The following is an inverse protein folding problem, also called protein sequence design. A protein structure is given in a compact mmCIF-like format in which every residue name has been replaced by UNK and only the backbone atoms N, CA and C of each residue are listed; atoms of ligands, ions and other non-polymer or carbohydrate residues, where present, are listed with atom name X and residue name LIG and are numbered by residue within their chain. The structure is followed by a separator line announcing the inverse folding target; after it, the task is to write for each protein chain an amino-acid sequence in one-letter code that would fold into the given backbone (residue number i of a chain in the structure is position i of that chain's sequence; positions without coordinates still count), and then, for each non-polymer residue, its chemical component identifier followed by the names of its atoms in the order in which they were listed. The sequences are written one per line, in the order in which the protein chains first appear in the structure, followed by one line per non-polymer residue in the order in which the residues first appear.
data_IF_827508449070
#
_entry.id   IF_827508449070
#
_cell.length_a   1.000
_cell.length_b   1.000
_cell.length_c   1.000
_cell.angle_alpha   90.00
_cell.angle_beta   90.00
_cell.angle_gamma   90.00
#
_symmetry.space_group_name_H-M   'P 1'
#
loop_
_entity.id
_entity.type
_entity.pdbx_description
1 polymer ?
#
# COMPACT_ATOMS: atom_id res chain seq x y z
N UNK A 1 -21.52 14.30 -29.57
CA UNK A 1 -22.77 14.09 -29.25
C UNK A 1 -22.99 12.77 -29.22
N UNK A 2 -23.20 12.10 -30.27
CA UNK A 2 -23.70 10.41 -30.45
C UNK A 2 -22.56 9.32 -29.34
N UNK A 3 -21.24 9.39 -29.39
CA UNK A 3 -20.41 9.06 -28.30
C UNK A 3 -20.92 9.25 -26.80
N UNK A 4 -21.71 10.40 -26.78
CA UNK A 4 -21.42 11.01 -25.13
C UNK A 4 -23.13 9.96 -24.75
N UNK A 5 -23.74 9.73 -25.71
CA UNK A 5 -25.18 9.38 -25.79
C UNK A 5 -24.62 7.37 -25.23
N UNK A 6 -24.15 7.39 -26.29
CA UNK A 6 -23.71 5.81 -26.39
C UNK A 6 -22.78 5.30 -24.89
N UNK A 7 -21.60 6.28 -24.63
CA UNK A 7 -21.13 6.19 -23.03
C UNK A 7 -22.02 6.23 -22.07
N UNK A 8 -23.17 7.39 -21.99
CA UNK A 8 -24.59 7.18 -21.09
C UNK A 8 -25.17 5.68 -21.14
N UNK A 9 -25.54 5.49 -22.41
CA UNK A 9 -26.08 4.27 -22.16
C UNK A 9 -25.27 2.69 -21.79
N UNK A 10 -23.68 2.51 -21.99
CA UNK A 10 -22.83 1.64 -21.33
C UNK A 10 -22.95 1.54 -20.18
N UNK A 11 -22.58 3.01 -19.80
CA UNK A 11 -23.23 3.06 -17.95
C UNK A 11 -24.20 2.65 -17.21
N UNK A 12 -25.56 2.64 -17.60
CA UNK A 12 -26.72 2.83 -17.50
C UNK A 12 -26.43 0.85 -17.42
N UNK A 13 -26.21 0.19 -18.43
CA UNK A 13 -25.78 -1.08 -18.35
C UNK A 13 -25.18 -1.63 -17.56
N UNK A 14 -24.22 -1.32 -16.93
CA UNK A 14 -23.47 -1.56 -16.08
C UNK A 14 -23.74 -1.87 -15.04
N UNK A 15 -24.54 -0.43 -14.71
CA UNK A 15 -25.32 0.04 -13.56
C UNK A 15 -26.42 -0.83 -13.41
N UNK A 16 -27.02 -1.78 -13.81
CA UNK A 16 -28.02 -2.20 -13.92
C UNK A 16 -27.41 -3.55 -13.65
N UNK A 17 -26.29 -4.03 -14.20
CA UNK A 17 -26.04 -5.08 -13.99
C UNK A 17 -25.60 -5.31 -12.83
N UNK A 18 -24.62 -4.45 -12.30
CA UNK A 18 -23.94 -4.21 -10.74
C UNK A 18 -25.63 -4.21 -9.82
N UNK A 19 -26.60 -3.58 -10.17
CA UNK A 19 -28.07 -3.54 -9.24
C UNK A 19 -28.38 -5.17 -9.13
N UNK A 20 -28.76 -6.08 -10.23
CA UNK A 20 -28.82 -7.00 -10.37
C UNK A 20 -28.13 -7.91 -9.19
N UNK A 21 -26.40 -8.02 -9.50
CA UNK A 21 -25.79 -8.73 -9.08
C UNK A 21 -25.81 -8.46 -7.36
N UNK A 22 -25.88 -7.32 -6.76
CA UNK A 22 -26.21 -7.07 -5.23
C UNK A 22 -27.29 -7.83 -4.85
N UNK A 23 -28.31 -7.46 -5.41
CA UNK A 23 -29.72 -8.03 -5.51
C UNK A 23 -28.97 -9.57 -5.16
N UNK A 24 -28.88 -10.41 -6.34
CA UNK A 24 -28.52 -11.84 -6.34
C UNK A 24 -27.44 -12.09 -4.79
N UNK A 25 -26.63 -11.06 -3.86
CA UNK A 25 -25.75 -11.27 -3.05
C UNK A 25 -27.12 -11.70 -1.89
N UNK A 26 -27.97 -11.36 -1.42
CA UNK A 26 -29.00 -11.31 -0.55
C UNK A 26 -29.73 -12.47 -0.93
N UNK A 27 -29.92 -13.33 -2.01
CA UNK A 27 -30.82 -13.76 -2.69
C UNK A 27 -29.97 -15.82 -1.89
N UNK A 28 -28.56 -15.23 -2.44
CA UNK A 28 -28.04 -16.52 -2.04
C UNK A 28 -27.64 -16.90 -0.67
N UNK A 29 -28.88 -18.12 0.02
CA UNK A 29 -28.87 -18.59 1.42
C UNK A 29 -27.85 -19.91 1.04
N UNK A 30 -27.10 -20.16 2.08
CA UNK A 30 -25.96 -20.95 2.09
C UNK A 30 -26.18 -22.40 1.51
N UNK A 31 -27.49 -22.63 1.29
CA UNK A 31 -28.09 -24.06 1.17
C UNK A 31 -28.14 -24.77 -0.25
N UNK A 32 -27.86 -23.18 -1.14
CA UNK A 32 -27.73 -24.11 -2.72
C UNK A 32 -26.71 -24.11 -3.83
N UNK A 33 -25.86 -24.29 -3.10
CA UNK A 33 -24.36 -24.49 -3.74
C UNK A 33 -24.36 -25.96 -3.71
N UNK A 34 -25.16 -26.97 -4.52
CA UNK A 34 -24.53 -27.94 -5.26
C UNK A 34 -23.99 -27.63 -6.52
N UNK A 35 -22.84 -27.74 -6.86
CA UNK A 35 -21.96 -27.83 -7.66
C UNK A 35 -20.13 -27.56 -7.57
N UNK A 36 -19.51 -28.24 -7.53
CA UNK A 36 -18.33 -28.87 -8.00
C UNK A 36 -17.25 -27.59 -7.84
N UNK A 37 -17.22 -26.89 -6.62
CA UNK A 37 -15.98 -26.17 -6.67
C UNK A 37 -16.00 -26.63 -4.69
N UNK A 38 -14.54 -27.24 -5.06
CA UNK A 38 -14.15 -27.69 -3.58
C UNK A 38 -14.63 -26.73 -2.33
N UNK A 39 -15.13 -27.76 -1.23
CA UNK A 39 -15.69 -26.65 0.11
C UNK A 39 -14.25 -26.38 0.76
N UNK A 40 -14.16 -25.58 0.20
CA UNK A 40 -13.47 -24.53 1.60
C UNK A 40 -14.71 -24.36 2.10
N UNK A 41 -14.97 -25.18 3.49
CA UNK A 41 -15.33 -24.85 4.65
C UNK A 41 -15.33 -23.38 5.22
N UNK A 42 -16.38 -22.35 4.66
CA UNK A 42 -16.40 -21.04 5.27
C UNK A 42 -17.11 -22.07 6.17
N UNK A 43 -17.39 -22.10 7.24
CA UNK A 43 -17.94 -21.87 8.39
C UNK A 43 -18.19 -20.85 8.90
N UNK A 44 -19.52 -20.62 8.71
CA UNK A 44 -20.56 -19.48 8.53
C UNK A 44 -19.98 -18.44 9.97
N UNK A 45 -19.71 -17.90 8.57
CA UNK A 45 -19.25 -16.14 9.24
C UNK A 45 -20.81 -15.86 9.71
N UNK A 46 -21.01 -15.96 10.72
CA UNK A 46 -22.23 -15.40 11.50
C UNK A 46 -21.88 -13.99 11.90
N UNK A 47 -22.24 -13.18 10.93
CA UNK A 47 -21.66 -11.77 10.83
C UNK A 47 -23.30 -11.40 12.19
N UNK A 48 -23.76 -12.04 13.01
CA UNK A 48 -24.11 -11.14 14.27
C UNK A 48 -23.49 -12.10 15.16
N UNK A 49 -23.34 -10.53 16.14
CA UNK A 49 -22.58 -10.55 17.06
C UNK A 49 -20.80 -10.69 17.30
N UNK A 50 -20.21 -9.48 18.07
CA UNK A 50 -19.17 -9.11 17.68
C UNK A 50 -17.73 -10.70 18.19
N UNK A 51 -18.62 -11.86 18.64
CA UNK A 51 -18.04 -12.84 19.11
C UNK A 51 -16.71 -13.40 18.10
N UNK A 52 -16.59 -13.21 17.01
CA UNK A 52 -15.70 -13.73 16.09
C UNK A 52 -14.35 -12.78 15.54
N UNK A 53 -14.03 -11.28 15.91
CA UNK A 53 -13.76 -10.42 15.39
C UNK A 53 -12.10 -10.67 16.61
N UNK A 54 -10.87 -10.80 16.26
CA UNK A 54 -9.59 -11.16 17.24
C UNK A 54 -9.70 -9.99 18.17
N UNK A 55 -9.35 -9.90 19.52
CA UNK A 55 -9.09 -8.88 20.56
C UNK A 55 -7.96 -7.66 19.89
N UNK A 56 -6.96 -7.76 19.35
CA UNK A 56 -5.97 -7.24 18.60
C UNK A 56 -6.89 -6.38 17.69
N UNK A 57 -7.98 -6.90 16.88
CA UNK A 57 -8.38 -6.15 15.75
C UNK A 57 -9.30 -5.48 16.30
N UNK A 58 -10.12 -5.56 17.59
CA UNK A 58 -10.98 -4.73 18.37
C UNK A 58 -10.30 -3.77 19.25
N UNK A 59 -8.88 -4.09 19.48
CA UNK A 59 -8.38 -3.20 20.38
C UNK A 59 -7.53 -1.94 19.39
N UNK A 60 -7.38 -2.38 17.93
CA UNK A 60 -7.06 -1.20 16.93
C UNK A 60 -8.69 -0.60 16.78
N UNK A 61 -9.14 -1.46 16.59
CA UNK A 61 -10.68 -0.32 15.71
C UNK A 61 -11.03 0.60 16.79
N UNK A 62 -11.21 -0.04 18.21
CA UNK A 62 -11.16 1.09 19.39
C UNK A 62 -10.77 2.09 19.38
N UNK A 63 -9.27 2.21 19.35
CA UNK A 63 -8.12 2.61 19.41
C UNK A 63 -8.72 3.86 18.08
N UNK A 64 -8.59 3.68 16.82
CA UNK A 64 -8.77 4.29 16.16
C UNK A 64 -9.93 5.08 16.68
N UNK A 65 -11.29 4.46 16.85
CA UNK A 65 -12.68 5.16 16.98
C UNK A 65 -12.21 6.50 18.17
N UNK A 66 -11.93 6.16 19.22
CA UNK A 66 -11.15 6.89 20.42
C UNK A 66 -10.20 8.46 19.82
N UNK A 67 -9.23 8.23 18.71
CA UNK A 67 -8.27 8.54 18.75
C UNK A 67 -8.45 9.55 17.81
N UNK A 68 -9.57 9.94 17.07
CA UNK A 68 -9.84 10.64 16.25
C UNK A 68 -9.30 9.88 14.69
N UNK A 69 -9.65 8.72 14.49
CA UNK A 69 -9.53 8.15 13.14
C UNK A 69 -7.67 7.65 12.73
N UNK A 70 -7.75 7.28 11.23
CA UNK A 70 -6.24 6.83 11.24
C UNK A 70 -5.16 8.51 10.83
N UNK A 71 -5.75 9.76 11.21
CA UNK A 71 -4.71 11.07 11.29
C UNK A 71 -4.32 11.32 12.49
N UNK A 72 -5.03 10.16 13.63
CA UNK A 72 -5.27 11.27 15.01
C UNK A 72 -5.79 12.65 15.40
N UNK A 73 -6.95 12.79 14.41
CA UNK A 73 -7.69 14.14 14.27
C UNK A 73 -6.88 15.05 14.07
N UNK A 74 -5.37 15.11 13.32
CA UNK A 74 -5.19 15.90 12.74
C UNK A 74 -5.89 16.43 11.30
N UNK A 75 -5.71 17.47 10.71
CA UNK A 75 -5.99 17.24 9.18
C UNK A 75 -4.95 16.98 8.22
N UNK A 76 -5.61 16.36 7.12
CA UNK A 76 -4.81 15.65 6.37
C UNK A 76 -3.18 15.62 5.67
N UNK A 77 -3.63 17.60 5.44
CA UNK A 77 -1.97 18.64 5.71
C UNK A 77 -1.02 18.09 6.43
N UNK A 78 -1.31 18.32 7.53
CA UNK A 78 -0.48 18.71 9.24
C UNK A 78 0.29 17.18 9.69
N UNK A 79 -0.93 15.58 9.26
CA UNK A 79 -0.10 14.55 9.51
C UNK A 79 0.55 14.11 8.04
N UNK A 80 0.43 14.51 6.93
CA UNK A 80 1.33 13.91 5.84
C UNK A 80 2.86 15.48 6.08
N UNK A 81 2.67 16.17 6.39
CA UNK A 81 3.81 16.79 6.50
C UNK A 81 5.09 16.40 7.74
N UNK A 82 4.33 15.74 8.99
CA UNK A 82 4.61 14.70 10.14
C UNK A 82 4.93 13.65 9.33
N UNK A 83 4.28 13.27 8.10
CA UNK A 83 4.93 12.16 7.98
C UNK A 83 6.43 12.08 7.47
N UNK A 84 6.23 13.43 6.62
CA UNK A 84 7.45 13.43 5.46
C UNK A 84 8.64 13.93 6.42
N UNK A 85 8.89 14.63 7.91
CA UNK A 85 9.42 14.72 8.42
C UNK A 85 9.81 13.82 9.43
N UNK A 86 9.16 13.47 10.24
CA UNK A 86 9.57 11.76 10.36
C UNK A 86 10.49 10.49 9.74
N UNK A 87 10.01 10.66 8.48
CA UNK A 87 11.07 9.56 7.24
C UNK A 87 12.20 10.06 7.08
N UNK A 88 12.50 11.56 7.67
CA UNK A 88 14.36 12.16 7.79
C UNK A 88 14.54 11.37 8.75
N UNK A 89 13.72 11.17 9.74
CA UNK A 89 14.44 10.93 10.99
C UNK A 89 14.82 9.24 11.61
N UNK A 90 14.03 8.24 10.76
CA UNK A 90 13.70 7.19 10.82
C UNK A 90 15.23 6.95 9.88
N UNK A 91 16.02 6.49 10.04
CA UNK A 91 17.27 6.12 9.08
C UNK A 91 16.91 5.01 8.33
N UNK A 92 17.33 4.74 7.27
CA UNK A 92 17.51 3.30 6.18
C UNK A 92 18.78 2.92 6.61
N UNK A 93 19.26 1.81 7.16
CA UNK A 93 20.18 0.74 7.20
C UNK A 93 20.56 0.36 5.83
N UNK A 94 21.49 0.78 5.49
CA UNK A 94 22.32 0.35 4.07
C UNK A 94 22.23 -1.49 3.77
N UNK A 95 22.69 -2.25 5.28
CA UNK A 95 23.07 -3.63 5.30
C UNK A 95 22.29 -3.73 6.24
N UNK A 96 21.15 -5.02 5.18
CA UNK A 96 21.00 -6.34 5.82
C UNK A 96 20.29 -6.72 7.48
N UNK A 97 20.22 -5.79 8.53
CA UNK A 97 19.94 -6.21 9.71
C UNK A 97 18.21 -5.41 10.17
N UNK A 98 17.45 -6.74 10.56
CA UNK A 98 16.29 -6.69 11.29
C UNK A 98 15.50 -5.93 10.41
N UNK A 99 14.08 -6.13 9.55
CA UNK A 99 13.03 -5.10 9.40
C UNK A 99 12.45 -4.97 10.01
N UNK A 100 12.51 -4.61 11.59
CA UNK A 100 11.32 -4.42 12.77
C UNK A 100 12.18 -2.69 13.11
N UNK A 101 14.07 -2.93 12.75
CA UNK A 101 14.52 -1.41 13.40
C UNK A 101 13.63 -0.45 12.64
N UNK A 102 13.43 -0.46 11.26
CA UNK A 102 12.54 0.20 10.63
C UNK A 102 11.62 1.60 11.31
N UNK A 103 11.70 1.26 12.09
CA UNK A 103 10.09 2.25 12.55
C UNK A 103 10.44 3.36 13.87
N UNK A 104 11.87 2.75 14.31
CA UNK A 104 11.85 3.09 15.72
C UNK A 104 12.83 4.87 15.67
N UNK A 105 11.90 5.89 16.08
CA UNK A 105 12.48 7.25 16.19
C UNK A 105 13.61 7.11 17.57
N UNK A 106 15.25 7.33 17.06
CA UNK A 106 16.32 7.47 18.05
C UNK A 106 15.57 8.23 18.80
N UNK A 107 15.88 7.67 20.46
CA UNK A 107 15.84 8.55 21.15
C UNK A 107 16.64 9.90 21.32
N UNK A 108 18.10 10.18 20.91
CA UNK A 108 18.66 11.24 20.83
C UNK A 108 18.43 12.34 19.83
N UNK A 109 17.35 11.68 18.71
CA UNK A 109 16.85 12.60 17.71
C UNK A 109 15.35 13.05 18.24
N UNK A 110 14.53 12.60 19.29
CA UNK A 110 13.36 12.96 19.25
C UNK A 110 13.10 14.38 19.45
N UNK A 111 13.63 15.10 20.25
CA UNK A 111 13.71 16.22 20.68
C UNK A 111 13.64 17.37 19.16
N UNK A 112 14.50 16.85 18.45
CA UNK A 112 14.90 17.91 17.57
C UNK A 112 14.06 17.51 16.60
N UNK A 113 13.33 16.27 16.17
CA UNK A 113 12.03 15.91 15.47
C UNK A 113 11.00 16.94 15.59
N UNK A 114 10.68 16.61 16.91
CA UNK A 114 9.67 17.28 17.53
C UNK A 114 9.73 19.35 17.38
N UNK A 115 10.53 19.73 17.44
CA UNK A 115 11.11 20.63 17.38
C UNK A 115 10.49 21.26 15.88
N UNK A 116 10.95 19.92 15.04
CA UNK A 116 11.03 20.53 13.61
C UNK A 116 9.54 20.32 12.70
N UNK A 117 9.14 19.54 13.23
CA UNK A 117 7.63 18.93 13.53
C UNK A 117 6.64 20.49 13.86
N UNK A 118 6.97 20.49 14.95
CA UNK A 118 6.02 21.77 15.34
C UNK A 118 6.32 23.63 14.76
N UNK A 119 7.87 23.25 14.27
CA UNK A 119 8.07 24.63 13.14
C UNK A 119 7.38 24.73 12.28
N UNK A 120 7.69 23.51 11.40
CA UNK A 120 6.60 23.35 10.06
C UNK A 120 5.54 23.19 10.36
N UNK A 121 4.71 23.51 11.13
CA UNK A 121 3.32 23.33 11.56
C UNK A 121 2.76 24.20 12.18
N UNK A 122 3.76 25.10 12.41
CA UNK A 122 3.25 26.74 13.26
C UNK A 122 2.03 26.01 14.74
N UNK A 123 2.62 24.75 15.30
CA UNK A 123 1.84 24.20 16.35
C UNK A 123 2.37 25.01 17.53
N UNK A 124 1.11 25.61 18.64
CA UNK A 124 1.24 26.11 19.51
C UNK A 124 1.73 25.49 20.60
N UNK A 125 2.33 24.37 20.29
CA UNK A 125 3.08 23.82 22.04
C UNK A 125 4.18 22.46 21.16
N UNK A 126 5.29 22.66 20.94
CA UNK A 126 6.00 20.87 20.94
C UNK A 126 5.54 19.83 21.46
N UNK A 127 4.51 19.95 22.44
CA UNK A 127 3.68 19.08 23.45
C UNK A 127 2.76 18.65 22.57
N UNK A 128 2.61 19.26 21.58
CA UNK A 128 1.22 18.78 20.71
C UNK A 128 1.86 17.90 19.78
N UNK A 129 2.98 17.70 19.25
CA UNK A 129 3.82 17.00 18.53
C UNK A 129 3.98 15.89 19.05
N UNK A 130 4.52 16.06 19.95
CA UNK A 130 4.97 14.76 20.94
C UNK A 130 3.88 14.17 21.26
N UNK A 131 2.19 14.30 21.64
CA UNK A 131 1.48 13.56 21.70
C UNK A 131 1.03 12.90 20.50
N UNK A 132 1.37 13.33 19.19
CA UNK A 132 0.68 12.88 17.85
C UNK A 132 1.90 11.89 17.84
N UNK A 133 3.15 12.20 18.05
CA UNK A 133 3.99 10.97 18.01
C UNK A 133 3.95 9.70 18.87
N UNK A 134 3.56 9.95 20.10
CA UNK A 134 2.65 8.67 21.05
C UNK A 134 1.90 8.01 20.64
N UNK A 135 0.87 9.00 19.90
CA UNK A 135 -0.51 8.29 19.61
C UNK A 135 0.12 7.44 18.01
N UNK A 136 0.61 8.03 16.84
CA UNK A 136 1.28 7.31 15.85
C UNK A 136 1.97 6.04 16.17
N UNK A 137 2.85 5.99 17.64
CA UNK A 137 4.23 4.94 17.38
C UNK A 137 2.83 4.12 18.33
N UNK A 138 2.05 4.49 19.22
CA UNK A 138 0.78 3.02 19.10
C UNK A 138 -0.03 2.55 18.49
N UNK A 139 -0.49 3.37 17.88
CA UNK A 139 -0.96 3.15 16.60
C UNK A 139 -0.06 1.87 15.64
N UNK A 140 1.21 2.10 15.52
CA UNK A 140 2.05 1.30 14.72
C UNK A 140 1.92 -0.05 15.70
N UNK A 141 2.47 -0.07 16.93
CA UNK A 141 1.77 -1.47 17.89
C UNK A 141 1.02 -1.84 17.53
N UNK A 142 -0.51 -1.56 17.67
CA UNK A 142 -1.79 -2.01 17.63
C UNK A 142 -2.30 -2.62 15.89
N UNK A 143 -1.35 -1.85 15.07
CA UNK A 143 -1.63 -2.61 13.86
C UNK A 143 -0.78 -3.64 13.64
N UNK A 144 0.72 -3.77 14.21
CA UNK A 144 1.54 -4.76 14.16
C UNK A 144 1.11 -6.01 14.54
N UNK A 145 0.57 -6.13 15.84
CA UNK A 145 -0.47 -7.13 16.68
C UNK A 145 -1.52 -7.17 16.02
N UNK A 146 -2.27 -6.64 15.23
CA UNK A 146 -3.57 -7.10 14.45
C UNK A 146 -3.43 -7.94 13.25
N UNK A 147 -2.49 -7.18 12.48
CA UNK A 147 -1.43 -8.44 11.29
C UNK A 147 -0.59 -9.59 12.13
N UNK A 148 -0.43 -9.62 13.05
CA UNK A 148 0.46 -10.85 13.63
C UNK A 148 -0.86 -11.51 13.96
N UNK A 149 -1.77 -11.47 14.36
CA UNK A 149 -2.93 -12.15 14.89
C UNK A 149 -3.82 -12.80 13.95
N UNK A 150 -3.82 -11.73 12.90
CA UNK A 150 -4.51 -11.96 11.37
C UNK A 150 -3.87 -13.15 10.63
N UNK A 151 -2.13 -12.73 10.55
CA UNK A 151 -1.81 -14.28 10.05
C UNK A 151 -1.62 -14.94 10.44
N UNK A 152 -1.35 -15.03 11.56
CA UNK A 152 -1.49 -16.71 12.75
C UNK A 152 -2.85 -17.33 12.47
N UNK A 153 -4.40 -17.10 12.33
CA UNK A 153 -5.57 -16.82 12.44
C UNK A 153 -5.33 -17.85 10.92
N UNK A 154 -5.11 -17.42 9.83
CA UNK A 154 -4.96 -17.95 8.61
C UNK A 154 -4.12 -18.70 8.92
N UNK A 155 -2.70 -19.09 9.65
CA UNK A 155 -1.85 -20.09 9.58
C UNK A 155 -2.38 -21.34 10.32
N UNK A 156 -3.20 -20.99 11.23
CA UNK A 156 -3.74 -21.91 12.25
C UNK A 156 -5.19 -22.71 11.17
N UNK A 157 -6.09 -22.00 10.47
CA UNK A 157 -6.99 -22.34 9.69
C UNK A 157 -6.70 -23.31 8.39
N UNK A 158 -5.37 -22.92 7.64
CA UNK A 158 -4.27 -23.42 6.82
C UNK A 158 -3.90 -24.96 7.28
N UNK A 159 -3.56 -24.97 8.45
CA UNK A 159 -3.17 -26.24 9.23
C UNK A 159 -4.15 -26.96 9.31
N UNK A 160 -5.50 -26.36 9.99
CA UNK A 160 -6.45 -27.26 10.05
C UNK A 160 -7.20 -27.50 9.03
N UNK A 161 -7.08 -26.84 7.76
CA UNK A 161 -7.68 -28.00 6.52
C UNK A 161 -6.70 -28.87 6.10
N UNK A 162 -5.44 -28.44 6.41
CA UNK A 162 -4.33 -29.68 5.42
C UNK A 162 -4.45 -31.12 6.61
N UNK A 163 -4.71 -30.35 8.26
CA UNK A 163 -4.98 -32.06 8.83
C UNK A 163 -6.27 -32.55 8.56
N UNK A 164 -6.95 -32.12 8.37
CA UNK A 164 -8.67 -32.59 7.94
C UNK A 164 -8.62 -33.60 6.75
N UNK A 165 -7.90 -32.93 6.03
CA UNK A 165 -7.39 -33.58 4.22
C UNK A 165 -6.60 -34.78 4.40
N UNK A 166 -5.26 -34.67 5.38
CA UNK A 166 -4.47 -35.85 6.21
C UNK A 166 -5.12 -36.70 6.83
N UNK A 167 -6.62 -36.80 7.67
CA UNK A 167 -7.16 -37.93 8.50
C UNK A 167 -8.43 -38.51 7.42
N UNK A 168 -8.81 -37.37 6.90
CA UNK A 168 -9.45 -38.31 5.31
C UNK A 168 -9.13 -39.31 4.63
N UNK A 169 -7.58 -39.50 4.42
CA UNK A 169 -7.01 -40.32 3.69
C UNK A 169 -6.52 -41.47 4.82
N UNK A 170 -6.92 -41.44 5.44
CA UNK A 170 -6.91 -42.77 6.57
C UNK A 170 -7.37 -43.16 7.20
N UNK A 171 -8.75 -42.80 6.87
CA UNK A 171 -10.14 -43.69 7.53
C UNK A 171 -10.82 -44.16 5.94
N UNK A 172 -10.35 -43.66 4.56
CA UNK A 172 -10.85 -44.26 3.82
C UNK A 172 -9.81 -45.46 2.88
N UNK A 173 -8.53 -45.79 3.48
CA UNK A 173 -7.67 -46.58 3.31
C UNK A 173 -7.98 -48.52 3.95
N UNK A 174 -8.89 -48.31 4.38
CA UNK A 174 -9.72 -49.81 4.90
C UNK A 174 -10.33 -50.87 3.63
N UNK A 175 -11.12 -49.58 3.07
CA UNK A 175 -12.23 -50.84 1.67
C UNK A 175 -12.13 -50.61 0.43
N UNK A 176 -10.85 -49.70 -0.37
CA UNK A 176 -10.60 -50.14 -1.54
C UNK A 176 -9.47 -50.12 -2.08
N UNK A 177 -9.10 -51.97 -1.74
CA UNK A 177 -8.31 -52.23 -3.18
C UNK A 177 -9.10 -51.95 -4.13
N UNK A 178 -8.02 -51.99 -5.02
CA UNK A 178 -8.38 -52.60 -6.59
C UNK A 178 -9.17 -51.59 -7.15
N UNK A 179 -8.81 -50.24 -7.94
CA UNK A 179 -9.36 -49.63 -9.08
C UNK A 179 -8.14 -48.95 -9.69
N UNK A 180 -7.72 -49.15 -10.77
CA UNK A 180 -7.27 -48.76 -11.44
C UNK A 180 -7.37 -46.93 -11.76
N UNK A 181 -6.25 -46.15 -11.65
CA UNK A 181 -6.88 -44.68 -12.13
C UNK A 181 -7.58 -44.66 -13.41
N UNK A 182 -8.55 -44.35 -13.43
CA UNK A 182 -9.45 -43.81 -14.77
C UNK A 182 -8.47 -42.86 -15.88
N UNK A 183 -8.25 -43.35 -16.75
CA UNK A 183 -7.32 -42.36 -17.66
C UNK A 183 -7.70 -40.80 -17.88
N UNK A 184 -9.01 -40.43 -17.72
CA UNK A 184 -10.05 -39.99 -18.30
C UNK A 184 -9.41 -38.16 -16.60
N UNK A 185 -9.29 -38.85 -15.47
CA UNK A 185 -9.12 -37.98 -14.25
C UNK A 185 -7.62 -37.57 -14.64
N UNK A 186 -6.32 -38.89 -15.09
CA UNK A 186 -5.28 -37.86 -15.32
C UNK A 186 -5.17 -37.13 -16.29
N UNK A 187 -5.73 -37.19 -17.61
CA UNK A 187 -6.30 -35.93 -18.38
C UNK A 187 -6.68 -35.02 -18.36
N UNK A 188 -7.73 -34.90 -17.13
CA UNK A 188 -8.23 -33.49 -16.56
C UNK A 188 -6.90 -32.99 -15.70
N UNK A 189 -6.62 -33.90 -15.07
CA UNK A 189 -5.10 -32.96 -14.22
C UNK A 189 -4.35 -31.95 -14.72
N UNK A 190 -3.67 -33.04 -16.28
CA UNK A 190 -2.91 -32.33 -16.99
C UNK A 190 -3.18 -31.39 -17.74
N UNK A 191 -4.47 -31.41 -18.01
CA UNK A 191 -5.19 -29.90 -18.50
C UNK A 191 -5.20 -29.19 -17.50
N UNK A 192 -5.89 -29.05 -16.39
CA UNK A 192 -5.43 -27.88 -15.37
C UNK A 192 -4.15 -27.46 -14.87
N UNK A 193 -3.31 -28.42 -15.10
CA UNK A 193 -2.10 -28.24 -14.37
C UNK A 193 -0.98 -27.25 -16.02
N UNK A 194 -1.45 -27.74 -16.94
CA UNK A 194 -1.18 -27.04 -18.07
C UNK A 194 -2.28 -25.38 -18.56
N UNK A 195 -2.95 -25.39 -17.91
CA UNK A 195 -3.83 -24.11 -18.22
C UNK A 195 -3.43 -23.66 -17.14
N UNK A 196 -2.88 -23.69 -15.99
CA UNK A 196 -2.27 -22.45 -14.32
C UNK A 196 -0.79 -22.11 -15.32
N UNK A 197 -0.22 -23.42 -15.50
CA UNK A 197 1.23 -22.83 -16.11
C UNK A 197 0.65 -21.76 -17.57
N UNK A 198 0.20 -21.45 -18.16
CA UNK A 198 -0.18 -20.80 -19.51
C UNK A 198 -0.53 -19.33 -18.65
N UNK A 199 -1.47 -19.61 -17.68
CA UNK A 199 -1.84 -18.14 -17.22
C UNK A 199 -0.60 -17.45 -16.49
N UNK A 200 0.42 -18.41 -16.01
CA UNK A 200 1.17 -17.74 -14.73
C UNK A 200 2.24 -16.94 -16.08
N UNK A 201 2.58 -17.76 -17.50
CA UNK A 201 3.35 -16.96 -18.20
C UNK A 201 3.11 -16.08 -18.98
N UNK A 202 1.77 -15.65 -18.61
CA UNK A 202 0.66 -14.70 -19.46
C UNK A 202 0.97 -13.71 -18.65
N UNK A 203 0.63 -14.24 -17.31
CA UNK A 203 1.34 -12.83 -15.90
C UNK A 203 2.43 -12.49 -15.54
N UNK A 204 3.55 -13.50 -16.02
CA UNK A 204 4.82 -12.91 -15.78
C UNK A 204 5.21 -12.00 -17.33
N UNK A 205 4.84 -12.04 -18.31
CA UNK A 205 5.18 -11.82 -19.43
C UNK A 205 4.48 -10.16 -19.74
N UNK A 206 3.22 -10.21 -18.65
CA UNK A 206 2.65 -8.90 -18.49
C UNK A 206 3.21 -7.93 -17.40
N UNK A 207 3.80 -8.54 -16.61
CA UNK A 207 4.63 -8.05 -15.33
C UNK A 207 5.96 -7.09 -15.24
N UNK A 208 6.48 -7.89 -16.90
CA UNK A 208 7.90 -7.82 -17.46
C UNK A 208 7.40 -6.52 -18.67
N UNK A 209 6.05 -6.09 -19.48
CA UNK A 209 5.83 -4.63 -19.64
C UNK A 209 5.73 -4.03 -19.07
N UNK A 210 5.07 -3.64 -17.62
CA UNK A 210 4.62 -3.35 -16.53
C UNK A 210 6.46 -2.62 -16.03
N UNK A 211 7.46 -3.32 -15.96
CA UNK A 211 8.53 -3.12 -15.61
C UNK A 211 9.12 -2.17 -16.36
N UNK A 212 9.64 -2.63 -17.86
CA UNK A 212 9.85 -1.85 -19.08
C UNK A 212 9.15 -0.59 -18.99
N UNK A 213 7.77 -0.12 -19.21
CA UNK A 213 6.39 0.97 -18.94
C UNK A 213 7.49 1.70 -17.80
N UNK A 214 7.78 0.90 -16.29
CA UNK A 214 7.73 1.70 -15.34
C UNK A 214 9.30 2.01 -15.28
N UNK A 215 10.57 1.13 -15.92
CA UNK A 215 11.38 2.32 -16.64
C UNK A 215 11.53 3.12 -17.24
N UNK A 216 10.77 3.17 -18.06
CA UNK A 216 10.84 4.53 -19.42
C UNK A 216 10.10 5.58 -18.55
N UNK A 217 9.24 5.68 -17.39
CA UNK A 217 8.94 6.31 -16.82
C UNK A 217 9.65 7.12 -15.77
N UNK A 218 10.71 6.08 -15.43
CA UNK A 218 12.13 6.91 -14.41
C UNK A 218 12.55 7.56 -15.61
N UNK A 219 13.34 7.06 -16.62
CA UNK A 219 13.80 7.73 -17.26
C UNK A 219 13.56 9.23 -17.87
N UNK A 220 12.43 9.29 -17.99
CA UNK A 220 11.41 10.58 -18.23
C UNK A 220 11.58 11.62 -17.10
N UNK A 221 11.17 11.09 -16.41
CA UNK A 221 11.49 12.00 -14.84
C UNK A 221 13.42 11.97 -14.37
N UNK A 222 14.14 11.75 -14.81
CA UNK A 222 15.62 11.66 -14.64
C UNK A 222 16.10 12.89 -15.69
N UNK A 223 15.85 12.82 -16.72
CA UNK A 223 15.85 13.37 -18.13
C UNK A 223 15.18 15.05 -17.82
N UNK A 224 14.03 14.73 -17.58
CA UNK A 224 12.86 16.70 -17.27
C UNK A 224 13.99 16.97 -16.24
N UNK A 225 14.25 16.33 -14.77
CA UNK A 225 15.26 16.93 -13.52
C UNK A 225 16.10 17.56 -14.21
N UNK A 226 17.42 16.71 -14.91
CA UNK A 226 18.34 16.79 -15.75
C UNK A 226 18.12 18.34 -16.25
N UNK A 227 16.80 18.67 -17.28
CA UNK A 227 16.96 19.53 -17.77
C UNK A 227 16.68 21.10 -17.04
N UNK A 228 15.50 20.98 -15.78
CA UNK A 228 15.36 22.00 -14.84
C UNK A 228 16.86 22.04 -14.65
N UNK A 229 17.36 21.82 -13.99
CA UNK A 229 18.74 21.99 -12.99
C UNK A 229 19.58 22.74 -14.40
N UNK A 230 19.84 22.01 -15.73
CA UNK A 230 20.84 22.53 -16.54
C UNK A 230 20.10 24.25 -16.73
N UNK A 231 18.93 24.38 -16.99
CA UNK A 231 18.09 25.39 -17.03
C UNK A 231 18.11 26.62 -16.08
N UNK A 232 17.83 25.85 -14.63
CA UNK A 232 18.47 26.49 -13.52
C UNK A 232 19.80 27.46 -13.33
N UNK A 233 20.65 26.66 -13.75
CA UNK A 233 22.14 26.62 -14.16
C UNK A 233 22.47 27.86 -15.06
N UNK A 234 21.99 27.88 -15.89
CA UNK A 234 21.96 29.18 -17.19
C UNK A 234 21.60 30.22 -16.27
N UNK A 235 20.52 29.90 -16.06
CA UNK A 235 19.39 31.12 -15.45
C UNK A 235 20.41 31.86 -13.83
N UNK A 236 21.00 31.35 -13.33
CA UNK A 236 21.74 31.86 -11.88
C UNK A 236 23.17 32.00 -13.09
N UNK A 237 23.84 31.54 -14.07
CA UNK A 237 24.87 32.60 -15.06
C UNK A 237 24.42 33.29 -15.50
N UNK A 238 23.28 33.77 -16.22
CA UNK A 238 23.07 34.97 -16.47
C UNK A 238 22.98 35.88 -15.97
N UNK A 239 22.48 35.51 -14.59
CA UNK A 239 21.72 37.01 -13.55
C UNK A 239 23.84 37.21 -13.02
N UNK A 240 24.58 36.92 -12.57
CA UNK A 240 25.67 36.52 -12.16
C UNK A 240 26.37 37.34 -13.02
N UNK A 241 26.62 36.87 -14.46
CA UNK A 241 27.04 38.08 -15.33
C UNK A 241 26.29 39.26 -15.45
N UNK A 242 25.23 39.46 -15.59
CA UNK A 242 23.92 40.48 -15.91
C UNK A 242 24.73 41.82 -14.43
N UNK A 243 24.30 40.93 -13.18
CA UNK A 243 25.07 41.67 -11.88
C UNK A 243 27.19 42.34 -12.19
N UNK A 244 27.66 40.99 -13.10
CA UNK A 244 29.05 41.91 -12.84
C UNK A 244 29.02 43.12 -13.88
N UNK A 245 28.29 42.82 -14.75
CA UNK A 245 28.16 44.01 -16.24
C UNK A 245 27.91 45.20 -15.30
N UNK A 246 26.53 45.03 -15.00
CA UNK A 246 25.77 46.69 -13.75
C UNK A 246 27.04 47.20 -12.77
N UNK A 247 27.65 46.32 -12.12
CA UNK A 247 28.92 46.70 -11.27
C UNK A 247 29.75 47.32 -12.20
N UNK A 248 30.65 46.89 -13.16
CA UNK A 248 31.55 47.26 -14.05
C UNK A 248 31.14 48.35 -14.55
N UNK A 249 29.84 48.87 -15.23
CA UNK A 249 28.99 50.30 -15.56
C UNK A 249 29.48 51.38 -14.88
N UNK A 250 28.86 50.85 -13.07
CA UNK A 250 28.93 51.82 -12.50
C UNK A 250 30.20 52.28 -11.83
N UNK A 251 31.40 51.25 -11.73
CA UNK A 251 32.74 51.50 -11.42
C UNK A 251 33.30 52.26 -12.56
N UNK A 252 32.62 51.96 -13.82
CA UNK A 252 33.41 53.07 -15.18
C UNK A 252 32.98 54.52 -14.69
N UNK A 253 31.77 54.74 -14.56
CA UNK A 253 30.99 55.95 -14.10
C UNK A 253 31.71 56.75 -13.25
N UNK A 254 31.85 55.82 -11.89
CA UNK A 254 32.82 56.68 -11.07
C UNK A 254 33.94 57.05 -11.08
N UNK A 255 34.86 56.16 -11.98
CA UNK A 255 35.90 56.58 -11.99
C UNK A 255 36.38 57.72 -13.14
N UNK A 256 34.97 58.04 -14.35
CA UNK A 256 35.13 58.96 -15.10
C UNK A 256 34.39 60.38 -14.40
N UNK A 257 33.92 60.05 -12.85
CA UNK A 257 33.60 61.07 -12.31
C UNK A 257 34.64 61.99 -11.76
N UNK A 258 35.31 61.10 -11.56
CA UNK A 258 36.91 61.20 -10.54
C UNK A 258 37.90 62.37 -11.73
N UNK A 259 38.16 62.25 -12.67
CA UNK A 259 38.86 62.46 -13.63
C UNK A 259 38.47 63.82 -14.04
N UNK A 260 37.50 64.93 -13.81
CA UNK A 260 37.02 65.70 -14.29
C UNK A 260 37.08 66.97 -13.25
#
# INVERSE_FOLDING_TARGET
MQELIKMELDLWQECTIFAEKIELWGKYSPSHMNHSIGRICLQDFDLTEGKNILPEVSALQNYLAKSGGRTGGWHDFDHQTFLKIRRRYTYKPSNGSDPFAKRILPDDLKDKFVQEVASALCLTSQSEAFAHEEWFAKLQQLEAASNRALRERRSRQAGTLSARLSCECKSVTKTRLQSAPSPNRQRQRTRMDQELRTQLEVLHSKMETVDVIQARKGSIHCNVERAMRQCLTELVKERIQGVNISMFRRTKRKLRLLFQ
#
